data_IF_440697014482
#
_entry.id   IF_440697014482
#
_cell.length_a   1.000
_cell.length_b   1.000
_cell.length_c   1.000
_cell.angle_alpha   90.00
_cell.angle_beta   90.00
_cell.angle_gamma   90.00
#
_symmetry.space_group_name_H-M   'P 1'
#
loop_
_entity.id
_entity.type
_entity.pdbx_description
1 polymer ?
#
# COMPACT_ATOMS: atom_id res chain seq x y z
N UNK A 1 -20.80 -14.31 33.40
CA UNK A 1 -21.29 -12.31 33.65
C UNK A 1 -20.23 -12.23 33.69
N UNK A 2 -19.68 -11.55 32.94
CA UNK A 2 -20.41 -10.39 31.84
C UNK A 2 -19.51 -11.28 30.50
N UNK A 3 -20.11 -11.38 29.39
CA UNK A 3 -19.28 -11.41 28.13
C UNK A 3 -19.19 -9.75 27.54
N UNK A 4 -18.34 -9.39 27.87
CA UNK A 4 -17.43 -8.18 27.46
C UNK A 4 -17.26 -8.28 26.05
N UNK A 5 -17.87 -9.12 25.38
CA UNK A 5 -18.45 -9.04 23.97
C UNK A 5 -18.97 -7.71 23.14
N UNK A 6 -18.45 -6.19 23.86
CA UNK A 6 -19.07 -5.43 22.82
C UNK A 6 -18.14 -4.02 22.92
N UNK A 7 -16.02 -4.22 22.90
CA UNK A 7 -15.93 -3.00 22.32
C UNK A 7 -15.91 -2.76 20.68
N UNK A 8 -17.12 -3.00 20.34
CA UNK A 8 -17.17 -2.26 19.27
C UNK A 8 -17.10 -0.57 19.09
N UNK A 9 -16.83 0.50 18.53
CA UNK A 9 -16.89 1.88 18.31
C UNK A 9 -16.41 2.81 19.14
N UNK A 10 -15.55 2.42 19.39
CA UNK A 10 -14.41 4.18 20.26
C UNK A 10 -13.84 4.21 19.33
N UNK A 11 -13.91 5.28 18.22
CA UNK A 11 -13.60 6.61 18.24
C UNK A 11 -12.26 6.32 17.37
N UNK A 12 -11.02 5.94 17.43
CA UNK A 12 -9.83 6.14 16.65
C UNK A 12 -9.10 4.92 17.16
N UNK A 13 -8.04 4.43 15.66
CA UNK A 13 -6.89 4.12 15.92
C UNK A 13 -6.51 3.08 15.35
N UNK A 14 -7.01 1.67 14.63
CA UNK A 14 -6.19 0.53 14.49
C UNK A 14 -6.46 0.09 13.32
N UNK A 15 -6.48 0.53 12.12
CA UNK A 15 -7.15 0.50 10.93
C UNK A 15 -6.69 1.90 10.30
N UNK A 16 -5.53 2.33 9.77
CA UNK A 16 -5.28 2.81 9.15
C UNK A 16 -4.73 2.48 7.74
N UNK A 17 -6.01 3.02 6.55
CA UNK A 17 -5.84 2.65 5.35
C UNK A 17 -4.92 4.07 4.84
N UNK A 18 -3.73 2.91 4.47
CA UNK A 18 -2.70 3.89 4.07
C UNK A 18 -3.03 4.42 2.14
N UNK A 19 -3.78 5.81 2.31
CA UNK A 19 -4.21 6.23 1.49
C UNK A 19 -3.29 6.65 0.47
N UNK A 20 -1.81 7.15 0.95
CA UNK A 20 -0.61 7.86 0.59
C UNK A 20 0.42 6.95 0.64
N UNK A 21 1.10 7.34 -0.19
CA UNK A 21 2.14 6.16 -0.63
C UNK A 21 3.49 7.74 -0.36
N UNK A 22 4.07 7.30 0.09
CA UNK A 22 5.76 8.08 0.33
C UNK A 22 6.46 8.19 -0.91
N UNK A 23 6.80 8.96 -1.84
CA UNK A 23 7.81 8.74 -2.92
C UNK A 23 9.12 8.29 -2.56
N UNK A 24 9.81 7.54 -2.73
CA UNK A 24 11.35 7.15 -2.79
C UNK A 24 12.23 7.56 -3.44
N UNK A 25 11.64 8.59 -4.76
CA UNK A 25 12.26 9.52 -5.40
C UNK A 25 12.66 10.79 -4.90
N UNK A 26 11.54 11.16 -4.62
CA UNK A 26 11.42 12.72 -4.31
C UNK A 26 10.52 13.27 -3.02
N UNK A 27 10.14 11.81 -2.08
CA UNK A 27 10.01 12.25 -0.92
C UNK A 27 8.46 12.73 -0.40
N UNK A 28 7.81 13.20 -1.80
CA UNK A 28 6.04 13.73 -1.63
C UNK A 28 5.35 12.10 -1.22
N UNK A 29 4.52 12.38 -0.16
CA UNK A 29 3.05 11.82 -0.11
C UNK A 29 1.89 12.08 -1.26
N UNK A 30 1.74 10.87 -1.47
CA UNK A 30 1.39 10.57 -2.95
C UNK A 30 -0.08 9.95 -2.81
N UNK A 31 -1.61 10.62 -3.20
CA UNK A 31 -2.50 9.42 -3.13
C UNK A 31 -2.52 8.20 -3.98
N UNK A 32 -3.01 6.74 -3.77
CA UNK A 32 -2.52 5.62 -4.21
C UNK A 32 -3.02 5.71 -5.32
N UNK A 33 -4.41 6.42 -5.66
CA UNK A 33 -5.17 6.94 -6.91
C UNK A 33 -4.34 7.12 -7.92
N UNK A 34 -3.04 8.04 -7.45
CA UNK A 34 -2.34 9.17 -8.27
C UNK A 34 -0.93 8.52 -8.61
N UNK A 35 -0.26 7.11 -7.99
CA UNK A 35 1.05 7.28 -7.17
C UNK A 35 1.37 6.34 -9.21
N UNK A 36 0.74 5.91 -9.76
CA UNK A 36 1.10 5.57 -10.68
C UNK A 36 1.37 6.44 -12.06
N UNK A 37 0.73 7.68 -11.71
CA UNK A 37 0.52 8.97 -12.70
C UNK A 37 1.99 9.65 -12.43
N UNK A 38 2.00 9.47 -10.78
CA UNK A 38 3.17 10.54 -10.48
C UNK A 38 4.44 9.74 -10.64
N UNK A 39 5.05 8.47 -10.85
CA UNK A 39 6.18 7.65 -10.87
C UNK A 39 6.49 7.28 -12.19
N UNK A 40 5.29 7.81 -12.62
CA UNK A 40 5.57 7.86 -14.64
C UNK A 40 6.14 9.01 -14.96
N UNK A 41 6.08 9.96 -14.09
CA UNK A 41 6.58 10.98 -14.34
C UNK A 41 8.02 11.47 -14.01
N UNK A 42 8.84 10.43 -12.88
CA UNK A 42 10.71 10.17 -12.51
C UNK A 42 10.83 9.40 -13.89
N UNK A 43 9.78 8.94 -14.63
CA UNK A 43 10.49 7.87 -15.63
C UNK A 43 11.21 8.74 -16.52
N UNK A 44 12.49 8.13 -17.00
CA UNK A 44 13.46 8.81 -17.82
C UNK A 44 13.50 8.11 -19.65
N UNK A 45 13.48 9.02 -20.57
CA UNK A 45 13.16 8.53 -21.85
C UNK A 45 14.40 8.11 -22.43
N UNK A 46 14.58 6.70 -23.09
CA UNK A 46 15.74 5.84 -23.33
C UNK A 46 15.76 5.45 -24.54
N UNK A 47 15.84 6.35 -25.69
CA UNK A 47 15.20 6.30 -27.18
C UNK A 47 13.90 6.12 -27.44
N UNK A 48 13.63 4.51 -27.75
CA UNK A 48 12.12 4.41 -27.78
C UNK A 48 11.81 3.71 -27.10
N UNK A 49 12.03 3.45 -25.52
CA UNK A 49 12.03 3.09 -24.26
C UNK A 49 11.71 3.85 -23.31
N UNK A 50 11.34 3.89 -22.02
CA UNK A 50 11.19 4.19 -20.83
C UNK A 50 11.85 3.61 -19.58
N UNK A 51 12.90 4.22 -19.18
CA UNK A 51 13.44 3.72 -18.11
C UNK A 51 12.73 3.85 -16.59
N UNK A 52 12.30 3.02 -16.13
CA UNK A 52 11.77 2.57 -14.73
C UNK A 52 12.10 3.52 -13.47
N UNK A 53 12.01 4.50 -13.20
CA UNK A 53 12.73 4.91 -12.02
C UNK A 53 12.62 4.19 -10.18
N UNK A 54 11.93 2.65 -10.45
CA UNK A 54 11.80 1.98 -9.43
C UNK A 54 13.15 0.65 -9.61
N UNK A 55 12.87 0.37 -10.60
CA UNK A 55 13.69 -0.97 -10.93
C UNK A 55 15.12 -0.77 -12.06
N UNK A 56 14.77 0.42 -12.68
CA UNK A 56 15.94 1.03 -13.64
C UNK A 56 15.71 0.30 -15.22
N UNK A 57 14.82 -0.46 -14.87
CA UNK A 57 14.94 -1.42 -16.18
C UNK A 57 14.08 -0.47 -17.45
N UNK A 58 14.60 -0.66 -18.73
CA UNK A 58 14.23 -0.39 -19.81
C UNK A 58 13.07 -1.33 -20.35
N UNK A 59 11.88 -0.25 -20.73
CA UNK A 59 10.57 -0.55 -21.13
C UNK A 59 9.90 0.02 -21.89
N UNK A 60 9.20 -0.65 -22.82
CA UNK A 60 8.78 -0.03 -24.31
C UNK A 60 7.78 1.07 -23.50
N UNK A 61 7.78 2.21 -24.69
CA UNK A 61 7.30 3.12 -23.93
C UNK A 61 5.28 2.87 -24.12
N UNK A 62 5.30 2.03 -24.69
CA UNK A 62 3.72 1.61 -25.17
C UNK A 62 3.37 0.62 -23.53
N UNK A 63 4.09 -0.29 -23.07
CA UNK A 63 4.00 -0.91 -21.93
C UNK A 63 4.28 -0.41 -20.63
N UNK A 64 5.17 1.12 -20.80
CA UNK A 64 5.79 1.52 -19.19
C UNK A 64 4.77 1.83 -18.55
N UNK A 65 3.58 1.74 -18.79
CA UNK A 65 2.30 2.42 -17.59
C UNK A 65 1.59 1.31 -16.80
N UNK A 66 1.71 0.17 -17.19
CA UNK A 66 1.40 -1.12 -16.73
C UNK A 66 2.65 -1.83 -16.20
N UNK A 67 3.78 -1.66 -16.67
CA UNK A 67 4.91 -1.82 -15.62
C UNK A 67 4.65 -1.23 -14.60
N UNK A 68 5.22 -0.12 -14.47
CA UNK A 68 4.76 0.69 -13.03
C UNK A 68 3.68 0.29 -12.19
N UNK A 69 2.37 -0.04 -12.57
CA UNK A 69 1.47 -0.64 -12.40
C UNK A 69 1.80 -1.51 -11.36
N UNK A 70 2.70 -2.56 -11.91
CA UNK A 70 2.92 -3.78 -11.53
C UNK A 70 3.35 -3.32 -10.17
N UNK A 71 4.12 -2.28 -10.15
CA UNK A 71 4.94 -2.33 -8.56
C UNK A 71 3.92 -1.27 -7.59
N UNK A 72 3.07 -1.58 -7.57
CA UNK A 72 1.76 -1.03 -6.58
C UNK A 72 0.61 -1.92 -6.72
N UNK A 73 0.66 -2.62 -7.74
CA UNK A 73 0.12 -3.60 -7.55
C UNK A 73 -0.36 -5.00 -6.48
N UNK A 74 0.90 -4.57 -6.03
CA UNK A 74 0.76 -5.87 -4.18
C UNK A 74 0.63 -5.27 -3.37
N UNK A 75 0.79 -3.62 -3.38
CA UNK A 75 0.61 -2.96 -2.17
C UNK A 75 -0.77 -2.58 -2.00
N UNK A 76 -1.99 -2.98 -3.00
CA UNK A 76 -3.36 -3.23 -2.33
C UNK A 76 -3.92 -4.15 -1.25
N UNK A 77 -3.01 -4.46 -1.13
CA UNK A 77 -3.29 -5.75 0.21
C UNK A 77 -2.30 -5.46 1.07
N UNK A 78 -2.48 -4.95 2.38
CA UNK A 78 -2.25 -4.34 3.78
C UNK A 78 -2.49 -3.31 4.46
N UNK A 79 -3.81 -2.99 4.58
CA UNK A 79 -4.05 -1.75 5.25
C UNK A 79 -4.78 -1.61 6.61
N UNK A 80 -4.41 -2.71 6.89
CA UNK A 80 -5.03 -3.18 8.27
C UNK A 80 -3.65 -3.01 9.37
N UNK A 81 -2.98 -2.53 10.23
CA UNK A 81 -2.14 -2.69 11.66
C UNK A 81 -2.31 -3.31 12.38
N UNK A 82 -2.29 -4.11 12.97
CA UNK A 82 -2.51 -4.81 14.20
C UNK A 82 -1.65 -3.68 15.39
N UNK A 83 -2.79 -3.37 16.15
CA UNK A 83 -2.39 -2.47 17.31
C UNK A 83 -1.42 -2.73 18.47
N UNK A 84 -1.44 -4.21 18.50
CA UNK A 84 -0.69 -4.79 19.55
C UNK A 84 0.47 -5.85 19.30
N UNK A 85 0.65 -6.31 17.97
CA UNK A 85 2.32 -6.78 17.57
C UNK A 85 2.65 -5.75 16.06
N UNK A 86 1.75 -4.91 15.56
CA UNK A 86 2.53 -3.96 14.21
C UNK A 86 2.60 -5.04 12.98
N UNK A 87 1.53 -6.08 13.70
CA UNK A 87 2.01 -6.66 11.95
C UNK A 87 0.78 -6.08 11.05
N UNK A 88 0.98 -6.01 10.00
CA UNK A 88 0.05 -5.73 8.90
C UNK A 88 -0.79 -7.03 8.44
N UNK A 89 -2.09 -6.77 7.38
CA UNK A 89 -3.05 -7.42 7.16
C UNK A 89 -3.71 -6.76 5.90
N UNK A 90 -4.10 -8.08 5.11
CA UNK A 90 -4.55 -7.33 3.80
C UNK A 90 -6.19 -7.51 3.62
N UNK A 91 -6.42 -7.64 4.74
CA UNK A 91 -8.30 -7.00 4.81
C UNK A 91 -8.20 -7.07 6.38
N UNK A 92 -9.35 -6.32 7.04
CA UNK A 92 -9.69 -6.35 8.19
C UNK A 92 -10.19 -7.97 8.52
N UNK A 93 -10.80 -8.71 8.01
CA UNK A 93 -11.25 -10.16 8.40
C UNK A 93 -9.43 -10.54 8.81
N UNK A 94 -8.71 -10.49 7.84
CA UNK A 94 -7.51 -11.28 8.64
C UNK A 94 -6.62 -10.60 9.74
N UNK A 95 -7.15 -9.09 10.00
CA UNK A 95 -6.66 -8.75 10.88
C UNK A 95 -8.19 -9.35 12.42
N UNK A 96 -8.81 -9.36 12.05
CA UNK A 96 -9.83 -9.79 13.69
C UNK A 96 -9.29 -11.55 13.58
N UNK A 97 -9.23 -12.40 12.64
CA UNK A 97 -8.66 -13.87 12.89
C UNK A 97 -7.25 -13.67 13.69
N UNK A 98 -6.70 -12.92 13.41
CA UNK A 98 -5.55 -12.75 13.96
C UNK A 98 -5.50 -12.15 15.82
N UNK A 99 -5.88 -10.94 16.03
CA UNK A 99 -6.69 -11.13 16.95
C UNK A 99 -7.07 -12.08 17.99
N UNK A 100 -8.40 -12.40 17.47
CA UNK A 100 -8.93 -13.32 17.72
C UNK A 100 -7.81 -15.15 18.30
N UNK A 101 -6.93 -15.19 17.60
CA UNK A 101 -6.07 -16.25 17.49
C UNK A 101 -4.90 -16.43 18.59
N UNK A 102 -4.30 -14.84 18.67
CA UNK A 102 -2.88 -14.31 19.20
C UNK A 102 -2.83 -13.54 19.96
N UNK A 103 -3.85 -13.24 20.45
CA UNK A 103 -4.22 -11.83 21.03
C UNK A 103 -4.90 -11.74 22.56
N UNK A 104 -6.73 -12.85 22.27
CA UNK A 104 -7.57 -13.30 23.04
C UNK A 104 -7.07 -14.14 23.44
#
# INVERSE_FOLDING_TARGET
MESELCFAYVGQGYAKPVTTVKCSICGKEVSWRAVVSHYMGHGKKSGSDMACPICNSKVKSQEYREHVRKHFAVKREAFYICGVCGKSFVSLKSLLIHIMKTHE
#
